data_IF_209851214612
#
_entry.id   IF_209851214612
#
_cell.length_a   1.000
_cell.length_b   1.000
_cell.length_c   1.000
_cell.angle_alpha   90.00
_cell.angle_beta   90.00
_cell.angle_gamma   90.00
#
_symmetry.space_group_name_H-M   'P 1'
#
loop_
_entity.id
_entity.type
_entity.pdbx_description
1 polymer ?
#
# COMPACT_ATOMS: atom_id res chain seq x y z
N UNK A 1 -10.92 -17.20 21.29
CA UNK A 1 -11.82 -17.53 23.35
C UNK A 1 -11.71 -16.00 23.51
N UNK A 2 -12.89 -15.52 24.74
CA UNK A 2 -12.71 -14.43 25.21
C UNK A 2 -11.36 -14.32 25.71
N UNK A 3 -11.09 -12.93 26.12
CA UNK A 3 -9.77 -12.80 26.84
C UNK A 3 -10.49 -12.99 28.52
N UNK A 4 -9.61 -13.26 28.77
CA UNK A 4 -9.66 -13.59 30.17
C UNK A 4 -8.31 -12.81 30.88
N UNK A 5 -9.24 -12.14 32.26
CA UNK A 5 -8.03 -11.46 33.17
C UNK A 5 -6.48 -12.40 32.98
N UNK A 6 -6.32 -13.57 32.92
CA UNK A 6 -5.09 -14.13 32.76
C UNK A 6 -4.32 -13.72 31.75
N UNK A 7 -5.14 -13.48 30.77
CA UNK A 7 -3.85 -13.32 29.00
C UNK A 7 -3.62 -12.03 29.93
N UNK A 8 -3.83 -10.94 30.21
CA UNK A 8 -3.23 -9.98 30.56
C UNK A 8 -2.40 -10.10 31.84
N UNK A 9 -2.78 -10.72 33.41
CA UNK A 9 -1.76 -11.02 33.99
C UNK A 9 -0.40 -11.61 33.60
N UNK A 10 -0.09 -12.55 33.09
CA UNK A 10 0.86 -12.94 32.49
C UNK A 10 1.46 -12.32 31.50
N UNK A 11 1.50 -11.33 31.56
CA UNK A 11 2.15 -10.26 30.81
C UNK A 11 2.58 -8.89 32.05
N UNK A 12 2.53 -9.25 33.19
CA UNK A 12 2.83 -8.19 34.33
C UNK A 12 3.63 -9.42 35.08
N UNK A 13 5.07 -8.34 35.36
CA UNK A 13 5.71 -9.41 36.34
C UNK A 13 5.35 -9.38 37.45
N UNK A 14 5.14 -10.19 38.73
CA UNK A 14 5.11 -10.04 40.09
C UNK A 14 3.46 -9.72 40.28
N UNK A 15 2.75 -9.97 39.45
CA UNK A 15 1.41 -10.29 39.65
C UNK A 15 0.98 -11.54 39.12
N UNK A 16 0.19 -12.42 40.11
CA UNK A 16 -0.75 -13.44 40.20
C UNK A 16 -2.02 -13.54 39.63
N UNK A 17 -2.71 -13.88 39.27
CA UNK A 17 -4.08 -14.37 39.55
C UNK A 17 -4.78 -14.29 41.14
N UNK A 18 -4.31 -15.20 41.90
CA UNK A 18 -4.28 -14.92 43.25
C UNK A 18 -4.23 -13.29 43.94
N UNK A 19 -3.72 -12.80 43.49
CA UNK A 19 -3.18 -11.47 43.83
C UNK A 19 -4.82 -10.55 43.81
N UNK A 20 -5.67 -11.04 42.92
CA UNK A 20 -6.96 -10.56 42.52
C UNK A 20 -8.25 -11.49 43.27
N UNK A 21 -8.99 -10.64 44.14
CA UNK A 21 -10.49 -11.00 44.49
C UNK A 21 -11.14 -12.15 43.50
N UNK A 22 -11.49 -13.36 44.14
CA UNK A 22 -11.87 -14.35 42.90
C UNK A 22 -13.57 -13.36 42.23
N UNK A 23 -14.40 -12.20 43.40
CA UNK A 23 -15.37 -11.79 42.56
C UNK A 23 -15.19 -10.53 41.40
N UNK A 24 -13.57 -9.93 41.97
CA UNK A 24 -13.36 -8.61 40.94
C UNK A 24 -12.76 -9.43 39.78
N UNK A 25 -12.05 -11.18 39.57
CA UNK A 25 -11.84 -11.70 38.64
C UNK A 25 -13.35 -12.38 37.96
N UNK A 26 -14.29 -12.76 38.10
CA UNK A 26 -15.02 -13.21 37.80
C UNK A 26 -16.10 -11.42 37.20
N UNK A 27 -16.13 -10.27 37.64
CA UNK A 27 -16.40 -9.17 37.07
C UNK A 27 -16.06 -9.18 35.55
N UNK A 28 -14.79 -8.80 35.98
CA UNK A 28 -13.61 -8.35 35.05
C UNK A 28 -13.79 -9.27 34.00
N UNK A 29 -13.69 -10.83 33.97
CA UNK A 29 -14.21 -11.43 32.97
C UNK A 29 -15.19 -12.09 32.41
N UNK A 30 -16.17 -11.28 33.22
CA UNK A 30 -17.68 -10.87 32.73
C UNK A 30 -17.62 -9.59 31.74
N UNK A 31 -16.77 -8.53 31.98
CA UNK A 31 -16.92 -7.66 31.24
C UNK A 31 -15.73 -7.71 29.94
N UNK A 32 -14.67 -8.50 30.01
CA UNK A 32 -13.68 -8.86 29.12
C UNK A 32 -14.93 -9.51 28.18
N UNK A 33 -15.46 -10.82 28.41
CA UNK A 33 -16.71 -11.54 27.75
C UNK A 33 -17.63 -10.81 27.36
N UNK A 34 -17.83 -9.70 27.57
CA UNK A 34 -19.12 -8.84 27.19
C UNK A 34 -18.09 -7.70 26.15
N UNK A 35 -17.00 -7.24 26.23
CA UNK A 35 -15.73 -6.89 25.44
C UNK A 35 -15.39 -7.75 24.22
N UNK A 36 -15.40 -8.71 24.24
CA UNK A 36 -14.72 -9.84 23.27
C UNK A 36 -15.38 -10.69 22.45
N UNK A 37 -16.81 -10.98 23.33
CA UNK A 37 -17.48 -11.44 22.02
C UNK A 37 -18.41 -13.00 22.66
N UNK A 38 -17.59 -13.23 24.16
CA UNK A 38 -18.29 -14.68 24.92
C UNK A 38 -17.91 -15.32 24.29
N UNK A 39 -18.11 -16.96 24.21
CA UNK A 39 -18.07 -17.93 23.59
C UNK A 39 -18.71 -18.18 22.18
N UNK A 40 -17.80 -17.33 21.15
CA UNK A 40 -18.70 -17.76 20.08
C UNK A 40 -18.40 -16.88 19.37
N UNK A 41 -17.74 -15.63 18.90
CA UNK A 41 -16.83 -15.08 18.15
C UNK A 41 -16.36 -13.56 18.28
N UNK A 42 -15.30 -13.67 18.31
CA UNK A 42 -14.21 -12.39 19.00
C UNK A 42 -14.57 -11.08 17.71
N UNK A 43 -15.81 -10.15 18.37
CA UNK A 43 -15.46 -9.08 17.53
C UNK A 43 -15.27 -7.99 18.29
N UNK A 44 -14.27 -7.39 17.52
CA UNK A 44 -12.98 -6.41 17.83
C UNK A 44 -13.46 -5.37 18.50
N UNK A 45 -13.22 -4.52 19.81
CA UNK A 45 -13.68 -3.76 20.29
C UNK A 45 -14.41 -2.47 19.95
N UNK A 46 -16.06 -2.65 19.78
CA UNK A 46 -16.71 -1.94 18.57
C UNK A 46 -16.74 -0.87 19.42
N UNK A 47 -16.02 0.52 18.82
CA UNK A 47 -15.93 2.25 19.18
C UNK A 47 -17.93 2.05 19.09
N UNK A 48 -18.39 2.60 19.85
CA UNK A 48 -20.00 2.47 19.62
C UNK A 48 -20.62 3.40 19.17
N UNK A 49 -20.02 4.36 18.25
CA UNK A 49 -19.60 5.08 17.02
C UNK A 49 -19.31 4.44 15.81
N UNK A 50 -18.71 3.96 15.70
CA UNK A 50 -18.66 2.86 14.71
C UNK A 50 -19.52 2.32 13.89
N UNK A 51 -19.64 2.29 12.67
CA UNK A 51 -20.73 1.55 11.59
C UNK A 51 -20.34 0.01 11.15
N UNK A 52 -21.16 -0.48 11.59
CA UNK A 52 -20.73 -2.18 11.44
C UNK A 52 -21.27 -2.68 9.83
N UNK A 53 -20.73 -2.90 9.63
CA UNK A 53 -20.34 -3.92 8.06
C UNK A 53 -20.28 -5.62 8.31
N UNK A 54 -21.15 -6.65 8.71
CA UNK A 54 -20.79 -7.69 8.42
C UNK A 54 -22.16 -8.27 7.97
N UNK A 55 -21.88 -9.74 7.14
CA UNK A 55 -23.06 -11.06 6.81
C UNK A 55 -23.59 -11.47 7.54
N UNK A 56 -22.76 -11.72 8.93
CA UNK A 56 -23.75 -12.01 9.77
C UNK A 56 -23.91 -10.98 11.55
N UNK A 57 -25.10 -9.99 11.23
CA UNK A 57 -25.03 -8.78 12.16
C UNK A 57 -25.56 -9.50 13.44
N UNK A 58 -26.27 -10.75 13.81
CA UNK A 58 -27.13 -11.27 15.22
C UNK A 58 -27.91 -10.13 15.57
N UNK A 59 -28.89 -9.09 15.54
CA UNK A 59 -29.31 -8.91 15.76
C UNK A 59 -28.70 -7.39 16.07
N UNK A 60 -27.71 -6.66 15.82
CA UNK A 60 -26.68 -5.79 16.11
C UNK A 60 -27.18 -4.75 14.61
N UNK A 61 -27.18 -3.51 14.77
CA UNK A 61 -27.24 -2.80 14.43
C UNK A 61 -25.88 -2.59 12.81
N UNK A 62 -26.01 -2.41 11.85
CA UNK A 62 -25.01 -2.31 11.20
C UNK A 62 -25.88 -2.76 9.59
N UNK A 63 -24.86 -2.85 8.71
CA UNK A 63 -25.16 -3.31 7.13
C UNK A 63 -24.19 -4.68 6.74
N UNK A 64 -24.92 -5.09 5.46
CA UNK A 64 -24.49 -6.40 4.90
C UNK A 64 -23.73 -6.04 4.20
N UNK A 65 -23.83 -4.58 3.24
CA UNK A 65 -22.35 -4.42 2.33
C UNK A 65 -22.16 -3.34 2.86
N UNK A 66 -20.66 -2.76 2.28
CA UNK A 66 -20.31 -1.79 2.11
C UNK A 66 -20.68 -0.94 1.87
N UNK A 67 -20.67 -0.49 0.41
CA UNK A 67 -21.30 0.26 -0.33
C UNK A 67 -22.56 0.91 0.58
N UNK A 68 -23.56 0.12 1.07
CA UNK A 68 -24.58 0.18 1.49
C UNK A 68 -24.58 1.15 3.10
N UNK A 69 -23.54 0.32 3.85
CA UNK A 69 -23.13 1.96 4.63
C UNK A 69 -22.76 3.03 4.60
N UNK A 70 -21.87 2.98 3.51
CA UNK A 70 -21.11 4.23 3.09
C UNK A 70 -22.49 5.32 2.72
N UNK A 71 -23.44 4.57 1.64
CA UNK A 71 -24.85 5.16 1.50
C UNK A 71 -25.53 5.80 2.00
N UNK A 72 -25.94 5.08 3.06
CA UNK A 72 -26.70 5.17 3.86
C UNK A 72 -27.59 4.37 3.88
N UNK A 73 -27.77 3.08 2.86
CA UNK A 73 -28.53 2.39 2.22
C UNK A 73 -29.39 0.94 2.94
N UNK A 74 -30.35 0.16 3.06
CA UNK A 74 -30.96 -0.45 3.54
C UNK A 74 -30.42 -1.29 5.00
N UNK A 75 -30.50 -0.14 6.34
CA UNK A 75 -30.14 -0.37 7.12
C UNK A 75 -30.18 -1.18 8.05
N UNK A 76 -29.95 -2.31 9.00
CA UNK A 76 -30.30 -3.18 9.82
C UNK A 76 -30.46 -2.65 11.00
N UNK A 77 -31.32 -3.11 12.05
CA UNK A 77 -31.57 -3.32 13.30
C UNK A 77 -30.93 -1.32 13.60
N UNK A 78 -31.58 -0.99 12.91
CA UNK A 78 -31.43 0.84 12.95
C UNK A 78 -30.06 1.75 13.20
N UNK A 79 -29.39 1.11 12.18
CA UNK A 79 -27.71 1.69 11.73
C UNK A 79 -28.48 2.92 11.06
N UNK A 80 -27.53 3.42 11.09
CA UNK A 80 -27.19 5.04 10.14
C UNK A 80 -26.53 4.94 9.32
N UNK A 81 -26.23 5.63 8.16
CA UNK A 81 -24.93 5.60 6.93
C UNK A 81 -24.34 6.37 7.63
N UNK A 82 -22.90 6.12 6.76
CA UNK A 82 -21.76 7.23 7.59
C UNK A 82 -21.74 8.45 6.91
N UNK A 83 -21.40 9.21 8.09
CA UNK A 83 -21.02 10.64 7.77
C UNK A 83 -19.55 10.65 7.87
N UNK A 84 -19.26 12.39 7.68
CA UNK A 84 -18.08 12.87 7.58
C UNK A 84 -17.65 12.55 9.03
N UNK A 85 -16.32 12.36 9.06
CA UNK A 85 -15.34 11.69 10.15
C UNK A 85 -16.11 10.35 10.54
N UNK A 86 -16.70 9.69 10.04
CA UNK A 86 -16.74 8.32 10.93
C UNK A 86 -15.86 6.97 10.44
N UNK A 87 -16.08 6.28 11.29
CA UNK A 87 -15.43 4.79 10.75
C UNK A 87 -16.31 3.92 10.97
N UNK A 88 -16.04 3.29 9.53
CA UNK A 88 -16.78 1.63 9.10
C UNK A 88 -15.68 0.96 9.35
N UNK A 89 -16.78 -0.03 10.55
CA UNK A 89 -15.71 -1.42 10.54
C UNK A 89 -15.95 -2.41 9.81
N UNK A 90 -15.18 -3.41 9.13
CA UNK A 90 -15.70 -4.53 8.38
C UNK A 90 -15.60 -5.97 8.83
N UNK A 91 -16.02 -6.37 8.90
CA UNK A 91 -16.27 -7.85 9.82
C UNK A 91 -15.53 -8.88 8.64
N UNK A 92 -15.00 -9.78 9.07
CA UNK A 92 -13.99 -11.02 8.33
C UNK A 92 -15.24 -11.40 7.45
N UNK A 93 -15.06 -11.77 6.17
CA UNK A 93 -16.00 -11.77 4.77
C UNK A 93 -15.54 -11.52 3.35
N UNK A 94 -16.12 -12.06 2.79
CA UNK A 94 -16.02 -11.80 1.49
C UNK A 94 -17.16 -11.06 0.59
N UNK A 95 -16.73 -9.59 -0.15
CA UNK A 95 -17.80 -8.88 -0.11
C UNK A 95 -17.59 -8.61 -1.39
N UNK A 96 -18.70 -9.02 -2.52
CA UNK A 96 -18.36 -9.27 -3.88
C UNK A 96 -19.12 -7.99 -4.31
N UNK A 97 -18.51 -6.75 -3.68
CA UNK A 97 -19.17 -5.56 -4.37
C UNK A 97 -17.45 -4.91 -4.60
N UNK A 98 -18.08 -3.45 -5.95
CA UNK A 98 -17.38 -2.66 -5.64
C UNK A 98 -17.37 -1.32 -4.87
N UNK A 99 -16.56 -0.83 -4.29
CA UNK A 99 -16.72 -0.19 -3.04
C UNK A 99 -16.52 1.43 -3.67
N UNK A 100 -17.36 2.80 -3.57
CA UNK A 100 -17.02 4.26 -4.22
C UNK A 100 -16.91 4.86 -2.69
N UNK A 101 -15.97 6.05 -2.32
CA UNK A 101 -15.79 6.54 -1.29
C UNK A 101 -15.50 8.05 -1.84
N UNK A 102 -16.40 8.75 -1.41
CA UNK A 102 -17.24 10.07 -1.33
C UNK A 102 -17.11 11.09 -0.53
N UNK A 103 -16.89 10.83 0.70
CA UNK A 103 -17.34 11.21 2.33
C UNK A 103 -15.50 11.71 2.87
N UNK A 104 -15.66 13.15 2.50
CA UNK A 104 -14.63 13.27 3.77
C UNK A 104 -14.27 12.71 5.22
N UNK A 105 -12.80 12.71 5.59
CA UNK A 105 -12.55 11.95 6.66
C UNK A 105 -13.40 10.57 7.25
N UNK A 106 -13.38 9.98 6.04
CA UNK A 106 -14.22 8.38 6.11
C UNK A 106 -13.14 7.43 6.37
N UNK A 107 -13.42 6.93 7.51
CA UNK A 107 -12.15 5.98 7.63
C UNK A 107 -12.63 4.17 7.45
N UNK A 108 -12.30 2.95 6.61
CA UNK A 108 -12.76 1.84 6.28
C UNK A 108 -11.66 1.29 7.03
N UNK A 109 -12.07 0.22 8.09
CA UNK A 109 -11.34 -0.61 8.74
C UNK A 109 -11.87 -2.11 8.43
N UNK A 110 -10.52 -2.40 7.70
CA UNK A 110 -10.95 -4.37 8.12
C UNK A 110 -10.33 -4.57 9.35
N UNK A 111 -11.02 -6.19 9.36
CA UNK A 111 -10.31 -7.00 10.37
C UNK A 111 -8.67 -6.93 11.01
N UNK A 112 -8.00 -6.24 10.18
CA UNK A 112 -6.56 -6.36 10.19
C UNK A 112 -5.94 -4.90 10.49
N UNK A 113 -7.02 -3.93 10.74
CA UNK A 113 -6.21 -2.53 10.49
C UNK A 113 -5.05 -2.42 11.97
N UNK A 114 -3.97 -1.58 11.10
CA UNK A 114 -2.77 -1.65 11.89
C UNK A 114 -1.98 -3.07 12.16
N UNK A 115 -2.05 -3.87 11.12
CA UNK A 115 -0.97 -5.44 11.29
C UNK A 115 -0.26 -4.83 9.73
N UNK A 116 0.60 -4.89 9.55
CA UNK A 116 1.02 -4.66 7.93
C UNK A 116 0.43 -6.01 7.37
N UNK A 117 0.24 -5.66 6.02
CA UNK A 117 -0.06 -6.42 4.92
C UNK A 117 0.37 -7.66 4.97
N UNK A 118 1.74 -7.68 4.77
CA UNK A 118 2.66 -8.80 5.08
C UNK A 118 2.97 -9.75 6.16
N UNK A 119 2.30 -9.33 7.14
CA UNK A 119 2.41 -10.08 8.77
C UNK A 119 1.83 -11.35 9.01
N UNK A 120 2.62 -12.33 9.26
CA UNK A 120 2.26 -13.14 9.68
C UNK A 120 1.71 -13.91 10.94
N UNK A 121 1.31 -12.30 11.60
CA UNK A 121 0.10 -11.99 12.97
C UNK A 121 -1.63 -11.37 12.05
N UNK A 122 -1.76 -11.36 10.80
CA UNK A 122 -2.62 -11.58 10.43
C UNK A 122 -3.94 -12.43 10.04
N UNK A 123 -5.33 -12.06 11.21
CA UNK A 123 -6.23 -13.03 10.93
C UNK A 123 -6.68 -12.87 9.74
N UNK A 124 -8.34 -13.90 9.85
CA UNK A 124 -9.44 -13.53 8.88
C UNK A 124 -9.73 -12.15 8.67
N UNK A 125 -9.56 -11.89 7.00
CA UNK A 125 -9.86 -10.97 6.00
C UNK A 125 -11.63 -10.51 5.92
N UNK A 126 -11.23 -9.34 5.69
CA UNK A 126 -12.60 -8.58 5.12
C UNK A 126 -11.95 -8.64 3.74
N UNK A 127 -12.53 -9.19 2.43
CA UNK A 127 -11.77 -8.94 1.69
C UNK A 127 -12.86 -8.46 0.41
N UNK A 128 -12.60 -7.62 -0.40
CA UNK A 128 -13.71 -6.53 -1.48
C UNK A 128 -13.36 -7.08 -2.36
N UNK A 129 -14.01 -7.49 -3.38
CA UNK A 129 -13.69 -8.00 -4.91
C UNK A 129 -13.82 -7.59 -5.80
N UNK A 130 -14.53 -6.40 -5.64
CA UNK A 130 -14.38 -5.30 -6.80
C UNK A 130 -13.46 -4.15 -6.87
N UNK A 131 -12.79 -4.06 -6.10
CA UNK A 131 -11.61 -2.65 -5.94
C UNK A 131 -12.59 -2.00 -5.65
N UNK A 132 -11.61 -1.07 -4.72
CA UNK A 132 -12.13 0.34 -3.86
C UNK A 132 -11.73 1.63 -4.84
N UNK A 133 -12.64 2.32 -5.25
CA UNK A 133 -12.90 3.80 -5.70
C UNK A 133 -12.95 5.28 -4.64
N UNK A 134 -11.80 5.83 -4.84
CA UNK A 134 -12.22 6.99 -3.73
C UNK A 134 -12.10 8.58 -5.19
N UNK A 135 -13.65 9.05 -4.83
CA UNK A 135 -13.88 10.04 -6.08
C UNK A 135 -14.40 11.09 -5.34
N UNK A 136 -14.80 12.29 -6.39
CA UNK A 136 -15.40 13.22 -5.61
C UNK A 136 -14.78 14.15 -4.90
N UNK A 137 -13.78 14.04 -4.94
CA UNK A 137 -12.46 14.71 -3.74
C UNK A 137 -12.98 14.69 -2.66
N UNK A 138 -13.04 13.79 -1.42
CA UNK A 138 -13.55 13.65 -0.49
C UNK A 138 -11.62 13.85 0.22
N UNK A 139 -11.65 14.16 1.58
CA UNK A 139 -9.84 14.48 1.86
C UNK A 139 -10.34 13.49 3.19
N UNK A 140 -9.07 13.48 3.57
CA UNK A 140 -8.24 12.53 4.93
C UNK A 140 -9.18 11.39 5.00
N UNK A 141 -9.47 10.15 3.94
CA UNK A 141 -9.75 8.91 3.58
C UNK A 141 -8.49 8.42 4.15
N UNK A 142 -9.24 6.98 5.11
CA UNK A 142 -8.48 5.86 5.42
C UNK A 142 -9.35 4.26 4.94
N UNK A 143 -8.50 4.17 4.40
CA UNK A 143 -8.61 2.71 3.89
C UNK A 143 -7.36 1.99 4.74
N UNK A 144 -7.82 0.86 5.78
CA UNK A 144 -7.01 0.47 6.55
C UNK A 144 -7.47 -1.55 6.83
N UNK A 145 -6.17 -2.13 6.58
CA UNK A 145 -6.20 -3.53 7.08
C UNK A 145 -7.47 -4.41 6.37
N UNK A 146 -7.47 -4.07 5.24
CA UNK A 146 -8.44 -5.29 4.25
C UNK A 146 -7.51 -5.84 3.55
N UNK A 147 -8.46 -6.50 3.16
CA UNK A 147 -7.80 -7.44 1.15
C UNK A 147 -8.28 -6.93 0.40
N UNK A 148 -8.60 -6.61 -0.51
CA UNK A 148 -8.73 -6.10 -1.83
C UNK A 148 -8.43 -7.15 -3.17
N UNK A 149 -8.83 -7.27 -4.20
CA UNK A 149 -8.75 -8.47 -4.84
C UNK A 149 -9.52 -7.54 -6.19
N UNK A 150 -9.15 -7.54 -7.39
CA UNK A 150 -9.71 -7.33 -8.59
C UNK A 150 -9.18 -7.47 -9.59
N UNK A 151 -10.02 -8.28 -10.61
CA UNK A 151 -9.27 -8.34 -12.24
C UNK A 151 -9.69 -7.17 -12.92
N UNK A 152 -8.37 -6.55 -13.29
CA UNK A 152 -7.86 -5.20 -13.37
C UNK A 152 -7.89 -5.29 -15.25
N UNK A 153 -8.43 -4.32 -16.23
CA UNK A 153 -8.44 -3.76 -17.37
C UNK A 153 -7.16 -3.05 -17.58
N UNK A 154 -7.24 -2.54 -18.86
CA UNK A 154 -6.16 -1.46 -19.29
C UNK A 154 -7.08 -0.02 -18.93
N UNK A 155 -5.97 0.55 -18.19
CA UNK A 155 -6.30 1.86 -17.44
C UNK A 155 -7.50 1.77 -15.91
N UNK A 156 -7.11 0.44 -14.99
CA UNK A 156 -7.71 0.33 -14.08
C UNK A 156 -7.05 -0.29 -13.00
N UNK A 157 -6.99 0.24 -12.12
CA UNK A 157 -6.05 -0.16 -10.53
C UNK A 157 -7.43 -0.68 -9.67
N UNK A 158 -6.55 -1.61 -8.47
CA UNK A 158 -7.84 -2.67 -7.63
C UNK A 158 -8.27 -1.14 -6.44
N UNK A 159 -7.16 -0.72 -5.87
CA UNK A 159 -7.58 0.69 -5.26
C UNK A 159 -7.05 1.75 -6.30
N UNK A 160 -8.54 2.45 -6.61
CA UNK A 160 -8.30 3.58 -7.36
C UNK A 160 -8.39 5.22 -7.03
N UNK A 161 -7.72 6.27 -6.73
CA UNK A 161 -8.11 7.55 -6.20
C UNK A 161 -8.34 8.08 -7.48
N UNK A 162 -9.32 8.80 -7.81
CA UNK A 162 -9.70 9.48 -8.96
C UNK A 162 -9.61 9.09 -10.38
N UNK A 163 -10.05 9.83 -11.16
CA UNK A 163 -10.32 9.63 -12.79
C UNK A 163 -9.89 10.80 -13.54
N UNK A 164 -9.38 10.19 -15.09
CA UNK A 164 -9.61 11.72 -15.94
C UNK A 164 -10.76 12.55 -16.00
N UNK A 165 -12.17 12.16 -15.33
CA UNK A 165 -13.14 12.21 -15.59
C UNK A 165 -13.76 13.09 -13.85
N UNK A 166 -13.03 12.58 -13.12
CA UNK A 166 -13.55 12.66 -12.17
C UNK A 166 -12.38 13.06 -10.67
N UNK A 167 -12.07 14.57 -9.94
CA UNK A 167 -10.86 14.71 -9.00
C UNK A 167 -11.08 13.48 -7.89
N UNK A 168 -9.74 13.39 -7.61
CA UNK A 168 -9.21 11.94 -6.71
C UNK A 168 -9.45 12.47 -5.13
N UNK A 169 -8.80 11.90 -4.08
CA UNK A 169 -8.84 12.62 -2.84
C UNK A 169 -7.32 13.60 -2.43
N UNK A 170 -7.67 14.14 -1.50
CA UNK A 170 -6.56 15.06 -1.02
C UNK A 170 -6.44 13.96 0.52
N UNK A 171 -5.03 14.07 0.61
CA UNK A 171 -4.35 13.54 1.67
C UNK A 171 -4.47 12.06 2.12
N UNK A 172 -5.34 11.08 1.15
CA UNK A 172 -6.04 9.69 1.71
C UNK A 172 -4.77 9.19 2.30
N UNK A 173 -4.97 8.06 2.81
CA UNK A 173 -4.16 7.00 3.42
C UNK A 173 -3.96 5.71 3.23
N UNK A 174 -3.57 4.73 2.33
CA UNK A 174 -4.06 3.41 2.24
C UNK A 174 -2.93 2.48 3.02
N UNK A 175 -2.94 2.08 3.97
CA UNK A 175 -2.31 1.30 5.30
C UNK A 175 -2.84 -0.33 5.45
N UNK A 176 -1.84 -0.80 5.38
CA UNK A 176 -1.95 -2.65 6.50
C UNK A 176 -2.82 -3.13 5.49
N UNK A 177 -2.92 -3.12 4.16
CA UNK A 177 -4.04 -3.43 3.50
C UNK A 177 -3.00 -4.58 2.69
N UNK A 178 -3.88 -5.87 2.05
CA UNK A 178 -3.42 -7.23 1.27
C UNK A 178 -4.55 -6.30 -0.10
N UNK A 179 -3.41 -6.05 -1.40
CA UNK A 179 -3.77 -5.65 -2.61
C UNK A 179 -3.05 -6.70 -3.38
N UNK A 180 -4.20 -7.21 -4.27
CA UNK A 180 -3.78 -7.98 -5.23
C UNK A 180 -4.77 -8.02 -6.52
N UNK A 181 -3.91 -7.48 -7.64
CA UNK A 181 -4.60 -7.31 -8.87
C UNK A 181 -4.24 -8.63 -9.77
N UNK A 182 -5.27 -9.21 -10.33
CA UNK A 182 -5.29 -10.09 -11.77
C UNK A 182 -5.52 -9.51 -12.85
N UNK A 183 -4.89 -9.76 -13.51
CA UNK A 183 -4.30 -9.34 -15.08
C UNK A 183 -4.78 -10.00 -16.05
N UNK A 184 -6.14 -9.16 -16.68
CA UNK A 184 -6.18 -9.87 -17.72
C UNK A 184 -6.51 -9.53 -19.09
N UNK A 185 -5.50 -7.99 -19.15
CA UNK A 185 -4.91 -6.94 -20.69
C UNK A 185 -3.57 -7.00 -20.67
N UNK A 186 -2.89 -6.61 -21.42
CA UNK A 186 -1.63 -5.74 -22.04
C UNK A 186 -2.04 -4.55 -21.67
N UNK A 187 -0.98 -4.45 -20.33
CA UNK A 187 -0.82 -2.63 -20.06
C UNK A 187 -1.70 -2.39 -18.59
N UNK A 188 -1.77 -2.97 -17.59
CA UNK A 188 -2.70 -2.72 -16.60
C UNK A 188 -2.49 -1.90 -15.74
N UNK A 189 -2.57 -1.09 -15.38
CA UNK A 189 -2.09 0.95 -14.20
C UNK A 189 -2.10 0.31 -12.93
N UNK A 190 -2.32 -1.09 -12.40
CA UNK A 190 -1.81 -1.17 -10.91
C UNK A 190 -2.62 -1.25 -10.17
N UNK A 191 -2.07 -2.37 -8.61
CA UNK A 191 -2.51 -2.40 -8.07
C UNK A 191 -3.28 -1.41 -7.55
N UNK A 192 -2.32 -0.02 -6.94
CA UNK A 192 -3.05 1.55 -6.80
C UNK A 192 -2.65 2.30 -8.19
N UNK A 193 -3.95 2.75 -8.37
CA UNK A 193 -3.74 4.08 -9.67
C UNK A 193 -4.55 5.16 -9.03
N UNK A 194 -3.92 6.65 -9.23
CA UNK A 194 -3.71 7.65 -8.22
C UNK A 194 -3.97 8.98 -9.77
N UNK A 195 -4.71 9.65 -9.47
CA UNK A 195 -5.29 10.59 -10.70
C UNK A 195 -6.03 11.78 -10.26
N UNK A 196 -5.58 13.06 -10.32
CA UNK A 196 -6.29 14.08 -9.69
C UNK A 196 -6.22 14.24 -8.46
N UNK A 197 -5.46 14.40 -7.91
CA UNK A 197 -5.32 14.13 -6.22
C UNK A 197 -4.43 15.05 -6.26
N UNK A 198 -4.51 16.29 -4.82
CA UNK A 198 -3.82 17.47 -4.23
C UNK A 198 -3.03 16.80 -3.23
N UNK A 199 -2.17 17.84 -2.33
CA UNK A 199 -2.02 16.79 -0.93
C UNK A 199 -1.08 15.75 -0.47
N UNK A 200 -0.52 15.46 0.48
CA UNK A 200 -0.15 14.48 0.53
C UNK A 200 -0.60 12.41 0.75
N UNK A 201 -0.27 12.32 -0.25
CA UNK A 201 -0.56 10.53 0.04
C UNK A 201 0.12 9.96 0.47
N UNK A 202 -0.54 9.12 1.58
CA UNK A 202 0.56 7.95 2.02
C UNK A 202 0.13 6.77 1.96
N UNK A 203 1.00 6.21 1.32
CA UNK A 203 0.77 3.82 0.81
C UNK A 203 1.63 3.59 2.26
N UNK A 204 1.50 2.92 2.76
CA UNK A 204 1.89 2.15 4.01
C UNK A 204 1.73 0.91 4.53
N UNK A 205 2.85 0.17 4.84
CA UNK A 205 3.04 -0.79 5.11
C UNK A 205 1.61 -1.97 4.45
N UNK A 206 1.99 -2.20 3.07
CA UNK A 206 0.91 -2.88 2.44
C UNK A 206 1.42 -4.10 1.67
N UNK A 207 0.99 -5.13 1.28
CA UNK A 207 1.20 -6.26 0.40
C UNK A 207 0.80 -5.86 -0.73
N UNK A 208 1.10 -5.69 -1.80
CA UNK A 208 0.95 -5.59 -2.86
C UNK A 208 1.47 -6.67 -3.78
N UNK A 209 0.46 -7.36 -4.22
CA UNK A 209 0.40 -8.60 -5.20
C UNK A 209 0.08 -8.41 -7.00
N UNK A 210 0.65 -9.48 -7.62
CA UNK A 210 -0.36 -9.82 -9.09
C UNK A 210 -0.19 -11.20 -8.84
N UNK A 211 -1.10 -11.14 -9.80
CA UNK A 211 -1.39 -12.65 -10.17
C UNK A 211 -1.95 -12.54 -12.46
N UNK A 212 -1.81 -13.86 -12.94
CA UNK A 212 -1.69 -14.04 -14.30
C UNK A 212 -0.59 -13.68 -14.80
N UNK A 213 -0.70 -13.48 -16.38
CA UNK A 213 0.66 -14.31 -17.31
C UNK A 213 1.08 -12.65 -17.80
N UNK A 214 0.43 -11.67 -17.59
CA UNK A 214 0.42 -9.80 -18.13
C UNK A 214 1.06 -9.49 -17.09
N UNK A 215 1.94 -8.32 -17.39
CA UNK A 215 2.69 -7.69 -16.61
C UNK A 215 1.42 -6.42 -16.51
N UNK A 216 1.62 -7.11 -14.44
CA UNK A 216 1.02 -5.66 -13.69
C UNK A 216 2.17 -4.83 -13.00
N UNK A 217 1.37 -3.87 -13.09
CA UNK A 217 2.48 -2.49 -12.62
C UNK A 217 2.22 -2.41 -10.72
N UNK A 218 2.84 -2.43 -9.83
CA UNK A 218 2.05 -2.71 -8.59
C UNK A 218 1.35 -0.88 -8.50
N UNK A 219 2.75 0.26 -8.07
CA UNK A 219 1.93 2.06 -7.88
C UNK A 219 2.16 1.85 -8.84
N UNK A 220 1.53 2.76 -9.26
CA UNK A 220 1.40 3.34 -11.09
C UNK A 220 0.34 4.67 -10.74
N UNK A 221 1.14 5.79 -11.19
CA UNK A 221 1.15 7.06 -12.19
C UNK A 221 0.20 7.60 -10.56
N UNK A 222 0.58 9.11 -11.15
CA UNK A 222 -0.36 10.20 -10.25
C UNK A 222 -0.18 11.28 -11.69
N UNK A 223 -1.32 11.42 -12.52
CA UNK A 223 -1.75 12.47 -13.06
C UNK A 223 -1.91 13.59 -12.18
N UNK A 224 -2.06 14.64 -12.39
CA UNK A 224 -1.95 16.27 -12.38
C UNK A 224 -2.44 16.73 -10.73
N UNK A 225 -1.30 17.28 -9.81
CA UNK A 225 -1.58 18.92 -9.40
C UNK A 225 -0.40 19.54 -8.84
N UNK A 226 -0.72 20.68 -8.59
CA UNK A 226 0.20 20.90 -8.18
C UNK A 226 0.23 20.80 -6.50
N UNK A 227 1.72 21.11 -6.07
CA UNK A 227 2.04 20.77 -4.28
C UNK A 227 1.46 19.25 -4.04
N UNK A 228 1.80 18.41 -5.12
CA UNK A 228 1.44 16.94 -4.52
C UNK A 228 2.77 16.15 -4.14
N UNK A 229 2.44 15.42 -2.74
CA UNK A 229 3.86 14.47 -2.52
C UNK A 229 3.12 13.40 -2.13
N UNK A 230 3.87 11.96 -2.56
CA UNK A 230 3.46 10.83 -2.55
C UNK A 230 4.37 9.98 -1.99
N UNK A 231 4.09 9.29 -0.70
CA UNK A 231 5.18 9.10 0.27
C UNK A 231 4.67 7.74 -0.02
N UNK A 232 5.39 6.68 -0.25
CA UNK A 232 5.51 5.37 -0.19
C UNK A 232 6.16 4.38 0.87
N UNK A 233 5.94 4.03 1.97
CA UNK A 233 6.87 3.40 3.05
C UNK A 233 6.47 2.27 3.62
N UNK A 234 7.44 1.44 3.85
CA UNK A 234 7.15 0.33 4.60
C UNK A 234 6.29 -0.97 3.67
N UNK A 235 6.10 -0.73 2.43
CA UNK A 235 5.73 -2.30 1.69
C UNK A 235 6.13 -3.21 1.08
N UNK A 236 5.73 -4.33 0.80
CA UNK A 236 6.30 -5.31 0.39
C UNK A 236 5.64 -5.35 -0.96
N UNK A 237 6.36 -5.25 -2.28
CA UNK A 237 5.79 -4.81 -3.20
C UNK A 237 6.20 -6.01 -4.20
N UNK A 238 5.42 -7.09 -4.67
CA UNK A 238 5.23 -8.55 -5.52
C UNK A 238 4.81 -8.21 -6.53
N UNK A 239 5.31 -7.59 -7.61
CA UNK A 239 4.32 -7.23 -9.23
C UNK A 239 5.72 -7.13 -10.20
N UNK A 240 5.32 -6.68 -11.23
CA UNK A 240 6.36 -6.84 -12.45
C UNK A 240 6.76 -5.93 -12.35
N UNK A 241 6.12 -4.38 -12.35
CA UNK A 241 6.79 -3.30 -11.91
C UNK A 241 6.71 -2.63 -10.10
N UNK A 242 7.68 -2.41 -9.96
CA UNK A 242 6.95 -2.12 -8.33
C UNK A 242 6.80 -0.52 -8.24
N UNK A 243 7.13 0.33 -8.04
CA UNK A 243 7.11 2.22 -8.01
C UNK A 243 7.20 2.50 -9.66
N UNK A 244 6.27 3.17 -10.16
CA UNK A 244 6.46 3.97 -11.29
C UNK A 244 5.88 5.06 -11.31
N UNK A 245 6.76 6.35 -11.08
CA UNK A 245 6.57 7.91 -10.69
C UNK A 245 6.25 8.19 -12.14
N UNK A 246 5.37 8.94 -12.26
CA UNK A 246 4.87 9.65 -13.67
C UNK A 246 3.91 10.95 -13.58
N UNK A 247 4.00 12.16 -14.44
CA UNK A 247 3.54 13.40 -14.36
C UNK A 247 3.03 13.23 -15.69
N UNK A 248 1.51 13.62 -16.00
CA UNK A 248 1.39 14.23 -17.57
C UNK A 248 1.85 15.54 -17.99
N UNK A 249 1.71 16.75 -16.96
CA UNK A 249 1.80 17.80 -17.08
C UNK A 249 2.57 18.30 -16.10
N UNK A 250 3.24 19.48 -16.17
CA UNK A 250 4.53 20.42 -15.26
C UNK A 250 2.71 20.97 -14.11
N UNK A 251 3.16 21.06 -12.77
CA UNK A 251 4.25 20.07 -12.27
C UNK A 251 4.04 19.03 -11.69
N UNK A 252 4.79 18.21 -11.96
CA UNK A 252 4.82 16.61 -11.60
C UNK A 252 5.04 16.57 -9.96
N UNK A 253 3.89 15.47 -9.43
CA UNK A 253 4.38 15.04 -7.95
C UNK A 253 5.72 14.53 -7.80
N UNK A 254 5.75 15.02 -6.03
CA UNK A 254 7.02 14.80 -5.30
C UNK A 254 6.84 13.11 -5.06
N UNK A 255 8.04 12.44 -5.32
CA UNK A 255 7.77 11.03 -3.86
C UNK A 255 9.16 11.10 -3.09
N UNK A 256 8.07 10.06 -2.26
CA UNK A 256 9.22 9.64 -0.68
C UNK A 256 9.09 7.93 -0.52
N UNK A 257 10.11 7.52 -1.20
CA UNK A 257 10.06 5.80 -1.52
C UNK A 257 10.87 5.15 -0.52
N UNK A 258 10.33 5.20 1.21
CA UNK A 258 11.22 4.57 1.46
C UNK A 258 11.01 3.44 2.31
N UNK A 259 11.87 2.57 2.89
CA UNK A 259 12.03 1.53 3.81
C UNK A 259 10.75 0.15 2.98
N UNK A 260 10.79 0.61 1.74
CA UNK A 260 9.87 -0.55 1.28
C UNK A 260 10.77 -2.11 1.01
N UNK A 261 10.13 -3.36 0.32
CA UNK A 261 10.40 -4.57 0.09
C UNK A 261 10.32 -4.70 -0.99
N UNK A 262 10.89 -4.69 -2.36
CA UNK A 262 10.68 -5.08 -3.52
C UNK A 262 11.05 -6.60 -4.10
N UNK A 263 10.07 -7.04 -4.19
CA UNK A 263 10.59 -8.75 -4.37
C UNK A 263 9.73 -9.56 -5.87
N UNK A 264 11.40 -9.91 -6.18
CA UNK A 264 10.71 -10.31 -7.53
C UNK A 264 9.71 -9.83 -8.44
N UNK A 265 10.75 -8.36 -8.86
CA UNK A 265 10.08 -7.30 -9.71
C UNK A 265 11.15 -7.73 -11.13
N UNK A 266 10.34 -7.69 -12.06
CA UNK A 266 10.72 -7.62 -13.51
C UNK A 266 11.39 -6.01 -13.53
N UNK A 267 11.03 -4.70 -12.98
CA UNK A 267 11.13 -3.42 -11.94
C UNK A 267 10.91 -2.77 -11.15
N UNK A 268 11.51 -2.74 -10.33
CA UNK A 268 11.85 -2.70 -8.86
C UNK A 268 10.64 -0.59 -8.82
N UNK A 269 11.70 0.42 -9.17
CA UNK A 269 11.48 1.63 -9.62
C UNK A 269 11.58 2.00 -10.61
N UNK A 270 10.57 2.34 -11.52
CA UNK A 270 10.65 2.52 -12.92
C UNK A 270 10.64 4.28 -12.89
N UNK A 271 11.36 5.11 -13.35
CA UNK A 271 11.52 6.56 -13.74
C UNK A 271 11.20 6.92 -15.05
N UNK A 272 10.44 7.22 -15.07
CA UNK A 272 10.21 7.27 -17.38
C UNK A 272 9.43 8.42 -17.66
N UNK A 273 9.42 8.72 -18.79
CA UNK A 273 8.98 9.71 -19.42
C UNK A 273 9.24 11.38 -19.23
N UNK A 274 8.67 12.33 -19.10
CA UNK A 274 8.69 13.91 -18.99
C UNK A 274 8.39 14.45 -17.48
N UNK A 275 8.63 13.50 -16.74
CA UNK A 275 8.52 13.42 -14.79
C UNK A 275 9.29 14.53 -14.46
N UNK A 276 9.35 15.67 -14.18
CA UNK A 276 9.98 16.26 -13.20
C UNK A 276 9.93 16.86 -11.88
N UNK A 277 9.75 16.19 -10.95
CA UNK A 277 9.01 16.20 -9.74
C UNK A 277 10.34 15.70 -9.22
N UNK A 278 11.01 16.13 -7.94
CA UNK A 278 11.90 15.42 -6.66
C UNK A 278 11.50 13.60 -6.50
N UNK A 279 12.48 13.05 -6.65
CA UNK A 279 12.32 11.62 -5.99
C UNK A 279 13.23 11.54 -5.24
N UNK A 280 13.06 10.74 -4.04
CA UNK A 280 13.78 10.17 -2.78
C UNK A 280 13.29 8.69 -2.45
N UNK A 281 14.64 7.78 -2.69
CA UNK A 281 14.51 6.41 -2.67
C UNK A 281 15.51 6.39 -1.62
N UNK A 282 15.04 5.46 -0.31
CA UNK A 282 15.61 4.95 0.28
C UNK A 282 15.84 4.13 1.47
N UNK A 283 16.40 3.60 2.22
CA UNK A 283 16.44 2.43 2.98
C UNK A 283 15.32 1.03 2.30
N UNK A 284 15.26 1.24 1.00
CA UNK A 284 14.69 -0.33 0.68
C UNK A 284 15.38 -1.23 0.32
N UNK A 285 14.49 -2.27 0.76
CA UNK A 285 15.33 -3.63 0.18
C UNK A 285 14.78 -3.93 -1.69
N UNK A 286 15.73 -4.52 -2.34
CA UNK A 286 15.39 -4.92 -3.16
C UNK A 286 16.05 -6.44 -3.78
N UNK A 287 15.52 -7.47 -3.55
CA UNK A 287 15.52 -8.96 -4.09
C UNK A 287 15.41 -9.46 -5.15
N UNK A 288 15.80 -9.89 -5.84
CA UNK A 288 15.85 -11.03 -6.89
C UNK A 288 14.95 -10.25 -8.07
N UNK A 289 14.80 -8.70 -8.30
CA UNK A 289 14.26 -8.21 -9.12
C UNK A 289 14.96 -8.28 -10.30
N UNK A 290 14.40 -8.16 -11.43
CA UNK A 290 15.46 -7.99 -12.89
C UNK A 290 16.36 -6.85 -12.93
N UNK A 291 15.47 -5.48 -12.60
CA UNK A 291 16.09 -3.84 -12.69
C UNK A 291 15.53 -3.43 -11.44
N UNK A 292 16.53 -3.04 -10.41
CA UNK A 292 16.15 -2.69 -9.47
C UNK A 292 15.70 -1.35 -9.39
N UNK A 293 16.26 -0.07 -10.29
CA UNK A 293 15.97 1.21 -10.42
C UNK A 293 16.23 1.71 -11.87
N UNK A 294 15.30 1.86 -12.93
CA UNK A 294 15.41 2.07 -13.88
C UNK A 294 15.14 3.56 -14.13
N UNK A 295 15.97 4.30 -14.66
CA UNK A 295 16.29 6.02 -15.18
C UNK A 295 16.42 6.15 -16.26
N UNK A 296 15.14 5.99 -17.35
CA UNK A 296 15.29 6.64 -18.72
C UNK A 296 15.30 8.11 -19.16
N UNK A 297 15.71 8.28 -20.16
CA UNK A 297 15.83 9.49 -20.68
C UNK A 297 14.37 10.43 -20.22
N UNK A 298 14.57 11.51 -20.19
CA UNK A 298 13.22 12.71 -19.93
C UNK A 298 12.73 12.68 -18.58
N UNK A 299 13.23 11.64 -17.74
CA UNK A 299 12.72 11.92 -16.30
C UNK A 299 13.42 12.87 -15.71
N UNK A 300 13.23 12.71 -14.50
CA UNK A 300 13.58 14.05 -13.08
C UNK A 300 15.60 13.64 -13.16
N UNK A 301 15.68 15.11 -13.02
CA UNK A 301 17.27 15.04 -12.29
C UNK A 301 17.38 15.15 -11.10
N UNK A 302 15.62 15.75 -10.45
CA UNK A 302 15.82 16.27 -8.89
C UNK A 302 15.85 14.76 -8.12
N UNK A 303 16.94 14.02 -8.03
CA UNK A 303 16.77 12.29 -7.72
C UNK A 303 17.75 12.18 -6.45
N UNK A 304 17.21 11.78 -5.35
CA UNK A 304 18.10 10.82 -4.09
C UNK A 304 18.49 9.56 -4.09
N UNK A 305 19.17 8.73 -4.18
CA UNK A 305 19.24 7.29 -4.16
C UNK A 305 20.26 6.90 -2.90
N UNK A 306 19.21 6.54 -1.39
CA UNK A 306 20.80 6.69 -0.36
C UNK A 306 20.30 5.22 0.35
N UNK A 307 21.19 4.37 1.27
CA UNK A 307 20.81 3.84 2.34
C UNK A 307 19.62 2.25 1.86
N UNK A 308 19.92 1.76 0.26
CA UNK A 308 19.08 1.03 -0.39
C UNK A 308 20.03 -0.42 -0.03
N UNK A 309 19.11 -2.04 0.07
CA UNK A 309 19.80 -2.95 0.23
C UNK A 309 19.67 -3.54 -0.72
N UNK A 310 20.40 -4.08 -1.44
CA UNK A 310 20.20 -4.68 -2.96
C UNK A 310 20.86 -6.05 -2.88
N UNK A 311 19.94 -7.91 -2.79
CA UNK A 311 19.97 -8.57 -2.48
C UNK A 311 19.48 -9.59 -3.66
N UNK A 312 20.50 -10.69 -3.51
CA UNK A 312 20.41 -11.47 -5.25
C UNK A 312 20.53 -13.43 -4.05
N UNK A 313 19.39 -13.60 -4.21
CA UNK A 313 20.05 -15.01 -4.18
C UNK A 313 20.03 -16.25 -5.49
N UNK A 314 20.46 -16.86 -4.89
CA UNK A 314 21.18 -17.72 -5.90
C UNK A 314 20.39 -18.30 -7.13
N UNK A 315 20.30 -17.90 -8.27
CA UNK A 315 19.85 -17.65 -9.80
C UNK A 315 18.82 -17.14 -9.98
N UNK A 316 19.54 -15.44 -9.44
CA UNK A 316 18.72 -14.55 -9.96
C UNK A 316 19.49 -13.78 -11.13
N UNK A 317 18.82 -12.97 -12.42
CA UNK A 317 19.64 -12.27 -12.83
C UNK A 317 20.25 -10.84 -12.50
N UNK A 318 20.72 -10.64 -13.29
CA UNK A 318 21.71 -9.05 -12.67
C UNK A 318 21.24 -8.23 -12.16
N UNK A 319 21.22 -7.59 -10.54
CA UNK A 319 20.28 -6.72 -9.93
C UNK A 319 21.40 -5.30 -10.37
N UNK A 320 20.40 -5.06 -11.38
CA UNK A 320 20.97 -3.57 -12.01
C UNK A 320 20.34 -2.46 -11.50
N UNK A 321 20.84 -1.15 -11.55
CA UNK A 321 20.54 0.13 -11.20
C UNK A 321 20.96 0.26 -13.35
N UNK A 322 20.06 0.75 -13.95
CA UNK A 322 20.11 1.07 -15.54
C UNK A 322 19.49 2.90 -15.40
N UNK A 323 20.30 3.38 -15.58
CA UNK A 323 20.28 4.90 -16.35
C UNK A 323 20.14 4.88 -18.15
N UNK A 324 19.62 5.13 -18.92
CA UNK A 324 19.45 5.48 -20.22
C UNK A 324 19.53 7.04 -20.42
N UNK A 325 20.57 7.98 -19.57
CA UNK A 325 19.97 9.58 -19.66
C UNK A 325 20.73 9.78 -20.63
N UNK A 326 20.11 10.59 -21.80
CA UNK A 326 20.74 11.67 -23.04
C UNK A 326 20.35 13.04 -22.60
N UNK A 327 21.81 13.79 -22.72
CA UNK A 327 21.72 15.47 -22.53
C UNK A 327 21.14 15.29 -23.70
N UNK A 328 20.32 17.41 -23.86
CA UNK A 328 19.99 17.43 -24.82
C UNK A 328 20.56 17.61 -26.27
N UNK A 329 21.97 17.35 -26.54
CA UNK A 329 22.62 17.50 -27.22
C UNK A 329 22.98 15.55 -27.42
N UNK A 330 22.32 14.77 -27.21
CA UNK A 330 22.45 12.99 -27.44
C UNK A 330 24.07 12.81 -26.65
N UNK A 331 24.33 13.45 -25.73
CA UNK A 331 25.44 13.18 -24.91
C UNK A 331 24.58 12.27 -23.67
N UNK A 332 25.88 11.17 -23.16
CA UNK A 332 25.07 10.57 -22.10
C UNK A 332 25.52 11.29 -20.94
N UNK A 333 24.37 11.61 -20.37
CA UNK A 333 24.66 12.67 -19.10
C UNK A 333 24.09 11.71 -17.88
N UNK A 334 25.15 10.84 -17.28
CA UNK A 334 25.25 10.40 -16.05
C UNK A 334 24.44 10.87 -14.82
N UNK A 335 23.71 10.28 -13.96
CA UNK A 335 23.55 10.60 -12.65
C UNK A 335 24.80 11.12 -12.00
N UNK A 336 24.60 11.89 -10.95
CA UNK A 336 25.78 12.20 -10.13
C UNK A 336 25.82 10.85 -9.39
N UNK A 337 27.17 10.24 -9.37
CA UNK A 337 27.71 9.07 -8.49
C UNK A 337 27.33 9.48 -6.96
N UNK A 338 27.41 10.63 -6.54
CA UNK A 338 27.33 10.86 -4.87
C UNK A 338 25.97 10.89 -4.72
N UNK A 339 25.06 10.81 -5.78
CA UNK A 339 23.34 10.59 -5.42
C UNK A 339 23.34 9.06 -5.20
N UNK A 340 24.13 8.18 -5.77
CA UNK A 340 23.74 6.95 -5.94
C UNK A 340 24.75 5.93 -4.77
N UNK A 341 25.82 6.29 -4.30
CA UNK A 341 26.88 5.87 -3.78
C UNK A 341 27.03 6.19 -2.05
N UNK A 342 25.81 6.54 -2.05
CA UNK A 342 25.66 7.35 -0.32
C UNK A 342 24.76 5.93 -0.03
N UNK A 343 26.01 5.13 1.41
CA UNK A 343 25.53 4.04 1.90
C UNK A 343 24.26 3.14 1.39
N UNK A 344 24.70 2.99 0.20
CA UNK A 344 23.90 1.96 -0.86
C UNK A 344 24.59 0.50 -0.53
N UNK A 345 23.59 -0.78 -0.32
CA UNK A 345 24.74 -2.25 0.22
C UNK A 345 23.91 -2.92 -0.72
N UNK A 346 25.24 -4.12 -1.45
CA UNK A 346 25.48 -4.73 -2.34
C UNK A 346 25.45 -5.91 -1.96
N UNK A 347 24.76 -7.32 -2.41
CA UNK A 347 25.02 -8.15 -1.42
C UNK A 347 26.32 -9.22 -2.86
N UNK A 348 27.13 -9.67 -2.34
CA UNK A 348 28.23 -10.50 -3.17
C UNK A 348 27.27 -11.74 -4.51
N UNK A 349 27.29 -10.92 -5.55
CA UNK A 349 27.04 -11.30 -7.02
C UNK A 349 26.01 -10.50 -7.71
N UNK A 350 25.48 -9.52 -6.93
CA UNK A 350 24.83 -8.24 -7.26
C UNK A 350 25.76 -7.49 -8.38
N UNK A 351 25.85 -7.53 -9.62
CA UNK A 351 27.10 -6.41 -10.30
C UNK A 351 26.24 -5.22 -10.55
N UNK A 352 26.75 -3.69 -10.44
CA UNK A 352 26.57 -2.86 -10.94
C UNK A 352 26.75 -2.71 -12.14
N UNK A 353 25.77 -2.99 -13.44
CA UNK A 353 25.79 -3.01 -14.64
C UNK A 353 25.91 -1.51 -15.23
N UNK A 354 27.16 -1.36 -16.08
CA UNK A 354 27.65 0.20 -15.98
C UNK A 354 26.96 0.07 -17.31
N UNK A 355 26.58 1.64 -17.90
CA UNK A 355 25.80 1.75 -19.03
C UNK A 355 25.72 0.63 -19.83
N UNK A 356 24.48 0.18 -19.97
CA UNK A 356 24.50 -0.78 -21.41
C UNK A 356 24.98 0.11 -22.48
N UNK A 357 26.03 -0.52 -23.20
CA UNK A 357 27.28 0.25 -24.53
C UNK A 357 26.25 0.55 -25.59
N UNK A 358 25.87 1.67 -25.45
CA UNK A 358 25.48 2.75 -26.36
C UNK A 358 26.38 3.54 -27.23
N UNK A 359 26.99 3.41 -28.03
CA UNK A 359 27.91 3.35 -29.01
C UNK A 359 29.87 4.05 -29.03
N UNK A 360 30.12 2.94 -28.14
CA UNK A 360 31.29 2.70 -27.80
C UNK A 360 32.29 3.36 -26.90
N UNK A 361 31.18 3.96 -25.91
CA UNK A 361 32.22 5.02 -24.86
C UNK A 361 31.37 4.84 -23.22
N UNK A 362 32.47 3.44 -22.79
CA UNK A 362 32.36 3.08 -21.53
C UNK A 362 32.59 4.31 -20.14
N UNK A 363 31.29 4.20 -19.24
CA UNK A 363 31.48 4.79 -18.23
C UNK A 363 31.00 4.39 -16.85
N UNK A 364 32.10 3.93 -16.15
CA UNK A 364 31.86 3.24 -15.15
C UNK A 364 31.94 1.81 -14.70
N UNK A 365 32.87 1.37 -13.77
CA UNK A 365 32.91 -0.13 -13.44
C UNK A 365 33.44 0.07 -11.95
N UNK A 366 32.68 -0.66 -11.39
CA UNK A 366 32.47 -0.86 -10.05
C UNK A 366 33.08 -2.31 -9.90
N UNK A 367 34.37 -3.11 -9.66
CA UNK A 367 34.60 -3.94 -8.90
C UNK A 367 34.06 -4.73 -7.53
N UNK A 368 33.49 -5.47 -7.06
CA UNK A 368 33.47 -6.32 -6.07
C UNK A 368 34.63 -6.00 -5.15
N UNK A 369 34.75 -5.67 -3.66
CA UNK A 369 35.87 -5.89 -2.83
C UNK A 369 36.21 -7.09 -2.41
#
# INVERSE_FOLDING_TARGET
MPLTITDFIEQVDGVSTEDIPSDERERINDKLGDLTGGPGGGGAPVNNDAILVSKSLDGRAGFTSIQDAIDGNNPQNGASGAGQGDTIFVEPASYSESVSIDINNLTLEGPNAGIDGNSSGRGDEATITGGVFVDGNPSDVVIDGLAIERTVGEAEGVVQIGSTSNPGANNPVIKNNVITATSNASRNLGTILIEHIDGEIRIQDNLLTQTGDDSVRGLVQAVQLENTTIVVNGNTIKTDFGVVPSGLDTPSPEYTITDNEFVENDVGVSLAGNYNGEVEISGNTFEDGRVQIRHLTGATTDITIESNTFTQTANGDVVAFVSDRRGGDGSTVGLDRDAIEANNNFSPGSTQVGPIDFDGKDLFDIAPS
#
